data_IF_153760735215
#
_entry.id   IF_153760735215
#
_cell.length_a   1.000
_cell.length_b   1.000
_cell.length_c   1.000
_cell.angle_alpha   90.00
_cell.angle_beta   90.00
_cell.angle_gamma   90.00
#
_symmetry.space_group_name_H-M   'P 1'
#
loop_
_entity.id
_entity.type
_entity.pdbx_description
1 polymer ?
#
# COMPACT_ATOMS: atom_id res chain seq x y z
N UNK A 1 -5.14 -4.60 -19.36
CA UNK A 1 -5.45 -3.24 -19.48
C UNK A 1 -6.41 -2.92 -20.58
N UNK A 2 -6.49 -4.09 -21.51
CA UNK A 2 -7.91 -4.71 -22.73
C UNK A 2 -9.23 -4.73 -21.83
N UNK A 3 -9.47 -5.03 -21.02
CA UNK A 3 -10.52 -5.14 -20.35
C UNK A 3 -10.51 -6.44 -19.85
N UNK A 4 -9.75 -7.70 -20.43
CA UNK A 4 -9.94 -8.63 -19.72
C UNK A 4 -9.35 -9.25 -18.31
N UNK A 5 -10.02 -10.12 -18.09
CA UNK A 5 -9.63 -10.40 -16.91
C UNK A 5 -9.75 -12.12 -16.68
N UNK A 6 -8.17 -12.93 -15.90
CA UNK A 6 -8.43 -14.03 -15.74
C UNK A 6 -8.01 -14.16 -14.08
N UNK A 7 -8.70 -15.14 -13.29
CA UNK A 7 -8.98 -15.96 -12.16
C UNK A 7 -8.59 -17.43 -12.14
N UNK A 8 -8.20 -17.79 -11.09
CA UNK A 8 -8.05 -19.19 -10.50
C UNK A 8 -7.97 -19.03 -8.92
N UNK A 9 -7.93 -20.47 -8.93
CA UNK A 9 -8.42 -20.55 -7.16
C UNK A 9 -9.32 -19.54 -6.12
N UNK A 10 -9.07 -19.44 -5.18
CA UNK A 10 -10.17 -18.57 -4.16
C UNK A 10 -9.85 -17.28 -4.51
N UNK A 11 -9.67 -16.48 -5.57
CA UNK A 11 -9.42 -15.26 -6.10
C UNK A 11 -10.40 -14.18 -6.21
N UNK A 12 -11.62 -14.75 -5.64
CA UNK A 12 -13.40 -14.04 -5.09
C UNK A 12 -13.37 -13.77 -3.31
N UNK A 13 -12.31 -14.67 -2.82
CA UNK A 13 -12.35 -14.39 -1.54
C UNK A 13 -12.08 -12.84 -1.24
N UNK A 14 -12.52 -12.36 -0.39
CA UNK A 14 -12.07 -11.00 0.20
C UNK A 14 -11.57 -11.26 1.78
N UNK A 15 -10.55 -10.45 1.38
CA UNK A 15 -9.83 -10.44 2.91
C UNK A 15 -9.41 -9.26 3.18
N UNK A 16 -8.61 -8.81 4.57
CA UNK A 16 -8.26 -7.93 4.94
C UNK A 16 -7.20 -7.43 3.88
N UNK A 17 -6.96 -6.27 3.08
CA UNK A 17 -5.74 -5.63 2.47
C UNK A 17 -4.61 -5.30 3.07
N UNK A 18 -5.16 -4.88 4.29
CA UNK A 18 -3.58 -5.05 5.31
C UNK A 18 -2.80 -3.62 4.72
N UNK A 19 -1.07 -3.66 4.60
CA UNK A 19 0.07 -2.98 4.09
C UNK A 19 -0.60 -2.61 2.45
N UNK A 20 -1.09 -2.93 2.10
CA UNK A 20 -1.51 -3.03 0.38
C UNK A 20 -2.17 -1.38 0.58
N UNK A 21 -2.85 -1.08 1.41
CA UNK A 21 -3.88 -0.11 1.67
C UNK A 21 -2.86 1.34 1.93
N UNK A 22 -1.59 1.28 2.12
CA UNK A 22 -0.58 2.28 2.35
C UNK A 22 -0.04 2.90 0.85
N UNK A 23 -0.34 1.87 -0.16
CA UNK A 23 -0.28 2.95 -1.93
C UNK A 23 -1.44 3.81 -1.99
N UNK A 24 -2.68 2.87 -1.87
CA UNK A 24 -3.91 3.62 -1.91
C UNK A 24 -3.92 5.34 -0.96
N UNK A 25 -3.27 5.01 0.50
CA UNK A 25 -3.44 6.26 1.32
C UNK A 25 -2.15 7.57 0.78
N UNK A 26 -0.98 6.86 0.01
CA UNK A 26 -0.21 7.76 -0.44
C UNK A 26 -0.57 8.34 -1.85
N UNK A 27 -1.47 7.77 -2.62
CA UNK A 27 -2.05 7.74 -4.03
C UNK A 27 -3.62 9.42 -3.44
N UNK A 28 -4.24 8.85 -2.78
CA UNK A 28 -5.16 10.05 -1.86
C UNK A 28 -4.14 11.06 -1.42
N UNK A 29 -3.03 10.85 -0.85
CA UNK A 29 -1.87 12.60 -0.23
C UNK A 29 -1.64 12.94 -1.30
N UNK A 30 -1.26 12.40 -3.06
CA UNK A 30 -0.52 13.12 -3.54
C UNK A 30 -1.99 14.03 -4.52
N UNK A 31 -3.22 13.68 -4.31
CA UNK A 31 -3.81 14.52 -5.26
C UNK A 31 -4.79 15.11 -3.94
N UNK A 32 -3.96 15.50 -3.30
CA UNK A 32 -4.53 16.60 -1.60
C UNK A 32 -3.31 17.62 -1.48
N UNK A 33 -2.19 17.13 -1.88
CA UNK A 33 -0.86 17.48 -1.61
C UNK A 33 0.25 18.11 -2.36
N UNK A 34 0.55 19.16 -2.48
CA UNK A 34 2.02 19.51 -3.05
C UNK A 34 3.07 18.76 -3.26
N UNK A 35 4.08 18.05 -4.08
CA UNK A 35 4.75 16.90 -3.86
C UNK A 35 5.64 17.31 -2.81
N UNK A 36 6.24 18.45 -2.65
CA UNK A 36 7.18 19.18 -1.15
C UNK A 36 6.36 19.08 -0.04
N UNK A 37 5.12 18.92 0.04
CA UNK A 37 4.40 18.67 1.45
C UNK A 37 4.44 17.57 2.10
N UNK A 38 4.32 16.97 1.16
CA UNK A 38 4.60 15.11 1.23
C UNK A 38 5.78 14.57 1.86
N UNK A 39 6.93 14.87 0.53
CA UNK A 39 8.34 14.38 0.51
C UNK A 39 9.20 15.27 1.39
N UNK A 40 9.17 16.50 2.47
CA UNK A 40 9.38 16.99 3.45
C UNK A 40 9.12 16.35 4.97
N UNK A 41 7.76 15.59 5.17
CA UNK A 41 7.26 14.72 5.92
C UNK A 41 7.79 12.79 5.90
N UNK A 42 7.76 12.30 4.44
CA UNK A 42 8.79 11.28 4.31
C UNK A 42 9.54 11.38 3.28
N UNK A 43 10.20 10.43 3.69
CA UNK A 43 11.28 9.85 2.48
C UNK A 43 11.00 9.24 1.68
N UNK A 44 11.78 8.93 0.63
CA UNK A 44 11.38 7.71 -1.18
C UNK A 44 12.64 6.48 -0.91
N UNK A 45 12.96 6.69 0.62
CA UNK A 45 14.20 5.38 0.26
C UNK A 45 13.80 4.05 1.28
N UNK A 46 14.53 2.78 0.45
CA UNK A 46 14.53 1.62 1.11
C UNK A 46 15.02 1.77 2.67
N UNK A 47 14.25 0.74 3.94
CA UNK A 47 14.81 0.53 5.14
C UNK A 47 15.23 -0.41 5.13
N UNK A 48 16.85 -0.59 4.78
CA UNK A 48 17.40 -1.63 5.39
C UNK A 48 17.47 -2.21 6.50
N UNK A 49 16.68 -1.67 7.62
CA UNK A 49 15.80 -2.24 8.84
C UNK A 49 15.04 -2.69 8.90
N UNK A 50 14.34 -3.26 10.25
CA UNK A 50 12.68 -3.91 9.68
C UNK A 50 12.10 -2.56 9.76
N UNK A 51 11.00 -2.72 8.93
CA UNK A 51 10.25 -1.91 8.79
C UNK A 51 9.23 -1.11 10.34
N UNK A 52 9.94 -1.72 11.11
CA UNK A 52 9.21 -0.97 12.95
C UNK A 52 10.76 -0.35 13.45
N UNK A 53 11.74 -0.33 13.06
CA UNK A 53 12.82 0.15 13.89
C UNK A 53 12.55 2.04 14.41
N UNK A 54 12.43 1.58 15.34
CA UNK A 54 12.35 2.69 16.20
C UNK A 54 14.03 3.82 15.99
N UNK A 55 15.20 3.06 16.27
CA UNK A 55 16.55 3.68 16.09
C UNK A 55 16.65 4.38 14.70
N UNK A 56 16.66 4.14 13.70
CA UNK A 56 16.33 4.42 12.55
C UNK A 56 15.29 6.00 12.10
N UNK A 57 14.50 5.76 13.16
CA UNK A 57 13.55 6.71 13.36
C UNK A 57 14.15 7.87 14.22
N UNK A 58 14.33 7.43 15.48
CA UNK A 58 15.18 8.95 15.99
C UNK A 58 16.49 9.30 15.19
N UNK A 59 17.29 8.62 15.02
CA UNK A 59 18.44 9.15 14.01
C UNK A 59 18.17 10.10 12.85
N UNK A 60 16.68 9.59 12.01
CA UNK A 60 16.32 10.97 11.04
C UNK A 60 15.32 11.43 11.79
N UNK A 61 15.31 11.86 13.03
CA UNK A 61 14.18 12.96 13.72
C UNK A 61 13.01 12.83 13.61
N UNK A 62 12.35 11.71 13.51
CA UNK A 62 10.97 11.56 13.14
C UNK A 62 10.27 11.32 11.90
N UNK A 63 11.23 11.63 10.89
CA UNK A 63 11.33 11.35 8.99
C UNK A 63 11.07 10.13 8.95
N UNK A 64 10.41 9.25 8.36
CA UNK A 64 10.14 7.98 8.32
C UNK A 64 10.77 7.66 6.53
N UNK A 65 11.31 6.79 6.52
CA UNK A 65 12.13 6.52 5.18
C UNK A 65 11.57 6.58 4.05
N UNK A 66 10.48 6.15 4.35
CA UNK A 66 9.30 5.70 2.83
C UNK A 66 7.75 5.39 3.37
N UNK A 67 7.52 5.66 2.18
CA UNK A 67 5.18 5.50 2.70
C UNK A 67 4.88 4.15 3.23
N UNK A 68 5.99 3.31 2.77
CA UNK A 68 5.17 1.86 2.84
C UNK A 68 5.87 0.81 4.25
N UNK A 69 6.87 1.53 5.03
CA UNK A 69 6.94 1.59 6.27
C UNK A 69 6.07 2.06 7.30
N UNK A 70 5.42 1.26 8.30
CA UNK A 70 4.86 1.87 9.31
C UNK A 70 4.67 3.11 9.49
N UNK A 71 5.60 3.46 10.08
CA UNK A 71 6.01 5.34 10.55
C UNK A 71 5.87 5.83 9.11
N UNK A 72 6.07 5.77 7.46
CA UNK A 72 5.52 6.40 6.31
C UNK A 72 3.89 6.87 6.17
N UNK A 73 3.07 5.44 6.24
CA UNK A 73 2.18 5.33 6.50
C UNK A 73 1.23 6.03 7.70
N UNK A 74 1.81 6.45 9.12
CA UNK A 74 1.02 6.71 9.81
C UNK A 74 1.62 8.43 9.62
N UNK A 75 2.45 8.70 9.09
CA UNK A 75 2.82 10.10 8.51
C UNK A 75 1.91 10.45 7.63
N UNK A 76 1.58 9.22 6.21
CA UNK A 76 0.58 9.84 5.32
C UNK A 76 -1.24 9.59 5.69
N UNK A 77 -1.04 9.05 6.54
CA UNK A 77 -2.80 9.02 7.38
C UNK A 77 -2.90 10.06 8.30
N UNK A 78 -1.84 10.61 9.40
CA UNK A 78 -1.57 12.05 9.54
C UNK A 78 -1.89 13.51 8.72
N UNK A 79 -1.68 13.28 7.57
CA UNK A 79 -1.57 14.56 6.94
C UNK A 79 -2.62 13.60 6.17
N UNK A 80 -3.47 12.87 5.80
CA UNK A 80 -5.10 13.05 5.33
C UNK A 80 -6.55 13.10 6.52
N UNK A 81 -5.83 13.05 7.73
CA UNK A 81 -6.67 13.27 9.23
C UNK A 81 -6.40 15.25 9.19
N UNK A 82 -5.69 15.42 8.46
CA UNK A 82 -5.74 17.34 8.26
C UNK A 82 -6.33 17.72 7.41
N UNK A 83 -6.40 17.35 6.09
CA UNK A 83 -6.94 17.64 4.84
C UNK A 83 -8.50 17.16 4.63
N UNK A 84 -8.57 15.88 5.21
CA UNK A 84 -9.78 15.56 4.91
C UNK A 84 -10.71 15.61 5.94
N UNK A 85 -12.06 16.12 5.79
CA UNK A 85 -12.49 16.29 7.07
C UNK A 85 -13.72 14.73 6.87
N UNK A 86 -13.46 13.83 6.24
CA UNK A 86 -13.97 12.48 7.03
C UNK A 86 -13.17 11.16 5.60
N UNK A 87 -11.74 11.31 6.38
CA UNK A 87 -10.76 10.50 5.56
C UNK A 87 -11.37 8.73 5.29
N UNK A 88 -11.90 8.37 6.06
CA UNK A 88 -12.28 6.99 6.14
C UNK A 88 -13.41 6.74 5.02
N UNK A 89 -14.24 7.37 5.00
CA UNK A 89 -15.29 7.53 3.72
C UNK A 89 -14.81 7.93 2.38
N UNK A 90 -13.73 8.94 2.34
CA UNK A 90 -12.71 9.20 1.05
C UNK A 90 -12.20 8.19 0.57
N UNK A 91 -11.20 7.50 1.15
CA UNK A 91 -10.64 6.43 1.22
C UNK A 91 -11.50 5.16 0.34
N UNK A 92 -13.31 4.88 1.26
CA UNK A 92 -13.89 3.95 0.44
C UNK A 92 -14.64 4.48 -0.62
N UNK A 93 -14.57 5.90 -1.21
CA UNK A 93 -15.12 6.53 -2.03
C UNK A 93 -14.22 5.89 -3.28
N UNK A 94 -12.72 6.45 -3.09
CA UNK A 94 -11.90 6.21 -4.08
C UNK A 94 -11.57 4.77 -4.53
N UNK A 95 -11.71 3.90 -3.65
CA UNK A 95 -11.52 1.91 -3.81
C UNK A 95 -12.74 1.76 -4.37
N UNK A 96 -13.65 2.05 -4.16
CA UNK A 96 -15.66 1.65 -4.54
C UNK A 96 -15.40 2.43 -6.15
N UNK A 97 -14.89 3.58 -6.60
CA UNK A 97 -14.31 4.31 -7.47
C UNK A 97 -13.58 3.24 -8.58
N UNK A 98 -11.99 2.68 -8.06
CA UNK A 98 -11.60 2.16 -8.92
C UNK A 98 -11.36 0.61 -9.22
N UNK A 99 -12.20 0.45 -8.34
CA UNK A 99 -12.66 -0.90 -7.86
C UNK A 99 -13.65 -1.32 -9.29
N UNK A 100 -14.56 -0.32 -9.07
CA UNK A 100 -15.94 -0.36 -9.68
C UNK A 100 -17.02 -1.28 -8.80
N UNK A 101 -16.88 -1.55 -7.64
CA UNK A 101 -17.29 -2.06 -6.73
C UNK A 101 -17.98 -1.34 -5.37
N UNK A 102 -19.27 -1.63 -5.20
CA UNK A 102 -19.85 -0.38 -4.39
C UNK A 102 -20.06 -1.10 -3.27
N UNK A 103 -19.97 -2.39 -2.72
CA UNK A 103 -20.41 -3.01 -1.34
C UNK A 103 -18.63 -3.24 -0.36
N UNK A 104 -18.03 -2.73 -1.04
CA UNK A 104 -16.26 -2.84 -0.69
C UNK A 104 -16.44 -2.02 0.64
N UNK A 105 -16.10 -2.24 1.95
CA UNK A 105 -16.54 -2.17 3.29
C UNK A 105 -14.99 -2.47 4.05
N UNK A 106 -14.69 -1.29 5.61
CA UNK A 106 -14.16 -1.73 6.11
C UNK A 106 -14.31 -3.30 7.27
N UNK A 107 -13.52 -4.37 7.25
CA UNK A 107 -13.76 -4.95 8.80
C UNK A 107 -13.29 -4.24 9.66
N UNK A 108 -14.96 -4.27 10.69
CA UNK A 108 -14.83 -3.87 11.52
C UNK A 108 -14.12 -4.74 12.90
N UNK A 109 -13.86 -6.00 12.78
CA UNK A 109 -13.59 -6.94 13.58
C UNK A 109 -12.22 -6.88 13.34
N UNK A 110 -11.28 -6.85 12.41
CA UNK A 110 -10.17 -6.65 12.48
C UNK A 110 -9.61 -5.00 12.44
N UNK A 111 -10.34 -4.31 11.83
CA UNK A 111 -10.31 -2.87 12.34
C UNK A 111 -10.25 -2.60 14.15
N UNK A 112 -10.75 -3.00 14.94
CA UNK A 112 -11.44 -3.24 15.98
C UNK A 112 -9.66 -4.15 16.93
N UNK A 113 -9.61 -4.85 16.39
CA UNK A 113 -8.34 -5.86 16.82
C UNK A 113 -6.88 -4.93 16.85
N UNK A 114 -7.16 -4.94 15.43
CA UNK A 114 -5.57 -4.45 15.02
C UNK A 114 -5.54 -3.03 16.47
N UNK A 115 -6.76 -2.04 16.63
CA UNK A 115 -6.42 -1.03 17.24
C UNK A 115 -5.94 -1.42 18.51
N UNK A 116 -6.82 -2.51 19.66
CA UNK A 116 -6.49 -3.03 20.67
C UNK A 116 -4.91 -3.65 21.13
N UNK A 117 -4.35 -3.91 19.69
CA UNK A 117 -3.11 -4.02 19.57
C UNK A 117 -1.88 -3.36 19.02
N UNK A 118 -2.47 -1.54 19.34
CA UNK A 118 -2.08 -0.73 18.70
C UNK A 118 -0.20 -0.82 19.34
N UNK A 119 0.01 -0.91 20.37
CA UNK A 119 1.10 -0.65 21.34
C UNK A 119 2.32 -0.10 20.35
N UNK A 120 2.69 -0.58 19.33
CA UNK A 120 3.75 -0.31 18.57
C UNK A 120 3.58 0.84 17.74
N UNK A 121 2.45 0.66 17.17
CA UNK A 121 1.98 1.65 16.08
C UNK A 121 1.92 3.25 16.89
N UNK A 122 1.45 3.45 18.27
CA UNK A 122 1.51 4.18 19.17
C UNK A 122 2.60 4.92 19.26
N UNK A 123 3.84 4.03 19.85
CA UNK A 123 5.09 4.35 20.31
C UNK A 123 5.82 5.12 19.33
N UNK A 124 5.74 4.92 18.00
CA UNK A 124 5.81 4.90 16.60
C UNK A 124 5.36 6.52 16.40
N UNK A 125 4.52 6.77 16.21
CA UNK A 125 3.36 7.61 16.16
C UNK A 125 3.71 8.93 17.08
N UNK A 126 3.95 8.27 18.67
CA UNK A 126 4.68 9.22 19.56
C UNK A 126 6.07 10.15 19.15
N UNK A 127 6.79 8.78 18.72
CA UNK A 127 8.19 9.45 18.77
C UNK A 127 7.86 10.41 17.61
N UNK A 128 7.27 10.58 16.54
CA UNK A 128 7.28 11.19 15.36
C UNK A 128 6.94 12.60 16.19
N UNK A 129 5.33 12.38 16.80
CA UNK A 129 4.98 13.47 17.02
C UNK A 129 6.11 14.39 18.29
N UNK A 130 6.67 13.69 18.77
CA UNK A 130 7.85 14.46 20.06
C UNK A 130 8.73 15.21 18.96
N UNK A 131 9.43 14.23 17.68
CA UNK A 131 10.40 15.35 16.47
C UNK A 131 9.56 16.44 15.89
N UNK A 132 8.02 16.70 15.87
CA UNK A 132 6.81 17.62 15.53
C UNK A 132 6.67 17.51 13.88
N UNK A 133 7.12 15.81 13.86
CA UNK A 133 6.47 15.34 12.65
C UNK A 133 5.14 14.80 12.43
N UNK A 134 4.52 14.61 13.54
CA UNK A 134 2.78 14.32 13.43
C UNK A 134 2.10 15.02 14.15
N UNK A 135 1.18 15.71 13.90
CA UNK A 135 0.70 16.53 14.02
C UNK A 135 -0.95 16.63 14.69
N UNK A 136 -1.83 15.50 14.61
CA UNK A 136 -2.87 15.46 14.84
C UNK A 136 -2.81 14.40 16.31
N UNK A 137 -4.35 14.03 16.97
CA UNK A 137 -4.23 13.26 17.64
C UNK A 137 -4.09 11.90 17.55
N UNK A 138 -3.14 10.79 17.92
CA UNK A 138 -2.37 9.65 17.95
C UNK A 138 -3.74 8.92 17.42
N UNK A 139 -4.48 8.64 18.68
CA UNK A 139 -5.19 7.46 18.68
C UNK A 139 -6.40 7.77 17.40
N UNK A 140 -6.59 8.58 17.09
CA UNK A 140 -7.73 9.07 15.54
C UNK A 140 -6.96 8.66 14.41
N UNK A 141 -5.46 8.88 14.31
CA UNK A 141 -4.92 8.70 13.39
C UNK A 141 -5.01 7.53 13.11
N UNK A 142 -4.78 6.36 14.69
CA UNK A 142 -4.34 4.91 14.18
C UNK A 142 -5.57 4.42 13.82
N UNK A 143 -6.83 4.56 14.12
CA UNK A 143 -8.01 4.56 13.69
C UNK A 143 -8.43 4.13 12.59
N UNK A 144 -7.88 5.77 11.67
CA UNK A 144 -7.72 5.65 10.37
C UNK A 144 -6.96 4.71 9.92
N UNK A 145 -5.75 4.51 10.09
CA UNK A 145 -4.65 3.64 9.78
C UNK A 145 -5.51 2.12 9.55
N UNK A 146 -5.93 1.67 10.93
CA UNK A 146 -6.39 0.47 10.89
C UNK A 146 -7.22 0.22 10.08
N UNK A 147 -8.74 1.16 10.31
CA UNK A 147 -9.41 0.95 9.04
C UNK A 147 -8.84 0.37 7.64
N UNK A 148 -8.02 1.61 7.56
CA UNK A 148 -7.47 1.43 5.65
C UNK A 148 -6.85 0.23 5.91
N UNK A 149 -6.31 -0.68 6.46
CA UNK A 149 -5.77 -1.89 6.72
C UNK A 149 -6.73 -2.30 6.47
N UNK A 150 -8.49 -2.70 7.02
CA UNK A 150 -9.37 -3.49 7.54
C UNK A 150 -9.84 -3.45 6.29
N UNK A 151 -9.49 -2.67 4.96
CA UNK A 151 -10.59 -2.35 3.60
C UNK A 151 -10.28 -4.49 3.52
N UNK A 152 -11.42 -4.81 2.74
CA UNK A 152 -11.98 -6.02 2.79
C UNK A 152 -12.20 -6.02 1.24
N UNK A 153 -11.10 -6.87 0.05
CA UNK A 153 -11.21 -6.63 -1.23
C UNK A 153 -10.79 -8.25 -1.42
N UNK A 154 -11.37 -8.69 -2.51
CA UNK A 154 -10.63 -10.38 -3.60
C UNK A 154 -9.45 -9.52 -4.48
N UNK A 155 -8.94 -10.83 -4.77
CA UNK A 155 -8.26 -10.51 -5.96
C UNK A 155 -8.07 -9.90 -6.53
N UNK A 156 -9.53 -10.25 -7.48
CA UNK A 156 -9.81 -9.45 -8.79
C UNK A 156 -10.30 -7.80 -8.66
N UNK A 157 -10.78 -8.18 -7.28
CA UNK A 157 -11.00 -6.35 -6.72
C UNK A 157 -9.70 -5.60 -6.70
N UNK A 158 -8.84 -6.25 -5.79
CA UNK A 158 -7.23 -5.26 -6.00
C UNK A 158 -6.61 -5.28 -7.09
N UNK A 159 -6.88 -6.32 -8.50
CA UNK A 159 -6.17 -6.39 -9.63
C UNK A 159 -6.86 -5.21 -10.64
N UNK A 160 -8.09 -5.38 -10.43
CA UNK A 160 -8.67 -4.02 -10.63
C UNK A 160 -8.04 -2.54 -9.68
N UNK A 161 -8.44 -2.90 -8.94
CA UNK A 161 -8.21 -1.32 -7.69
C UNK A 161 -6.59 -0.49 -8.45
N UNK A 162 -5.98 -1.33 -9.00
CA UNK A 162 -4.70 -1.03 -9.09
C UNK A 162 -4.45 -0.75 -10.33
N UNK A 163 -4.93 -1.26 -11.21
CA UNK A 163 -4.59 -1.58 -13.12
C UNK A 163 -3.86 0.45 -12.95
N UNK A 164 -4.00 0.98 -12.83
CA UNK A 164 -4.00 2.81 -13.21
C UNK A 164 -2.85 2.85 -13.24
N UNK A 165 -1.70 2.06 -12.46
CA UNK A 165 -0.63 1.73 -11.97
C UNK A 165 0.44 1.39 -13.24
N UNK A 166 -0.65 0.45 -13.71
CA UNK A 166 0.19 0.10 -15.15
C UNK A 166 0.11 0.98 -16.18
N UNK A 167 -0.91 1.72 -16.19
CA UNK A 167 -1.28 2.93 -17.29
C UNK A 167 -0.95 4.17 -17.19
N UNK A 168 0.31 4.50 -16.64
CA UNK A 168 0.77 6.11 -16.10
C UNK A 168 -0.45 6.56 -15.35
N UNK A 169 -1.15 6.31 -14.10
CA UNK A 169 -1.84 7.02 -13.26
C UNK A 169 -3.44 6.94 -14.38
N UNK A 170 -4.18 5.98 -14.80
CA UNK A 170 -5.48 6.08 -15.79
C UNK A 170 -5.92 4.59 -15.35
N UNK A 171 -6.86 5.00 -14.88
CA UNK A 171 -7.78 3.49 -14.86
C UNK A 171 -8.71 3.37 -16.19
N UNK A 172 -8.76 2.17 -17.07
CA UNK A 172 -9.14 2.43 -18.00
C UNK A 172 -10.78 2.68 -18.14
N UNK A 173 -11.42 2.41 -17.16
CA UNK A 173 -12.76 2.93 -16.68
C UNK A 173 -13.51 4.10 -16.72
N UNK A 174 -12.30 4.74 -16.08
CA UNK A 174 -12.55 6.54 -15.47
C UNK A 174 -12.19 6.97 -16.20
N UNK A 175 -13.54 8.56 -16.43
CA UNK A 175 -13.05 9.68 -17.54
C UNK A 175 -11.50 10.26 -17.11
N UNK A 176 -10.88 10.11 -15.84
CA UNK A 176 -9.70 10.96 -15.22
C UNK A 176 -8.88 10.36 -15.23
N UNK A 177 -7.76 11.05 -15.34
CA UNK A 177 -6.54 10.00 -14.59
C UNK A 177 -6.68 10.46 -12.99
N UNK A 178 -6.06 8.60 -12.54
CA UNK A 178 -5.99 9.07 -10.80
C UNK A 178 -5.22 9.81 -10.47
N UNK A 179 -4.08 9.71 -10.69
CA UNK A 179 -3.30 10.64 -10.41
C UNK A 179 -1.81 10.59 -11.65
N UNK A 180 -1.08 11.89 -11.66
CA UNK A 180 -0.15 12.31 -12.97
C UNK A 180 0.32 10.97 -13.13
N UNK A 181 1.04 11.00 -14.16
CA UNK A 181 1.92 10.25 -14.91
C UNK A 181 3.45 10.48 -14.07
N UNK A 182 3.81 11.01 -13.65
CA UNK A 182 5.20 11.21 -12.49
C UNK A 182 4.90 10.67 -11.33
N UNK A 183 3.87 10.82 -11.17
CA UNK A 183 3.33 10.40 -9.64
C UNK A 183 3.47 9.00 -9.64
N UNK A 184 2.32 8.42 -11.03
CA UNK A 184 2.51 7.09 -11.04
C UNK A 184 3.35 6.12 -11.13
N UNK A 185 4.49 6.86 -11.69
CA UNK A 185 6.25 6.39 -11.95
C UNK A 185 6.74 5.74 -10.59
N UNK A 186 6.57 7.40 -9.81
CA UNK A 186 7.03 7.26 -8.54
C UNK A 186 6.42 6.57 -7.49
N UNK A 187 5.05 6.23 -7.65
CA UNK A 187 4.90 5.14 -6.87
C UNK A 187 5.24 3.54 -7.29
N UNK A 188 4.86 3.13 -8.67
CA UNK A 188 5.84 1.90 -9.00
C UNK A 188 7.08 1.79 -8.42
N UNK A 189 7.73 2.85 -8.39
CA UNK A 189 9.57 2.89 -8.02
C UNK A 189 9.46 2.84 -6.53
N UNK A 190 8.22 3.19 -5.79
CA UNK A 190 8.34 3.09 -4.22
C UNK A 190 8.28 1.48 -3.65
N UNK A 191 7.41 1.00 -4.62
CA UNK A 191 6.70 -0.30 -4.80
C UNK A 191 7.52 -1.27 -4.80
N UNK A 192 8.93 -1.06 -5.91
CA UNK A 192 9.55 -2.15 -6.46
C UNK A 192 10.68 -1.77 -5.45
N UNK A 193 11.00 -1.03 -4.92
CA UNK A 193 12.03 -0.38 -3.60
C UNK A 193 11.92 -1.09 -2.01
N UNK A 194 10.88 -0.71 -1.94
CA UNK A 194 9.98 -0.72 -0.32
C UNK A 194 9.09 -1.45 -0.42
N UNK A 195 8.72 -1.98 -1.35
CA UNK A 195 6.63 -2.89 -1.28
C UNK A 195 6.70 -3.87 -0.83
N UNK A 196 8.19 -4.59 -0.95
CA UNK A 196 8.38 -6.00 -0.16
C UNK A 196 8.67 -5.94 1.01
N UNK A 197 8.82 -5.11 1.15
CA UNK A 197 9.83 -4.72 2.91
C UNK A 197 11.75 -5.21 2.69
N UNK A 198 12.12 -5.84 3.53
CA UNK A 198 13.14 -6.50 3.52
C UNK A 198 13.80 -7.29 2.26
N UNK A 199 12.35 -7.91 1.75
CA UNK A 199 12.62 -9.02 0.77
C UNK A 199 12.56 -7.80 -0.66
N UNK A 200 12.52 -6.69 -0.55
CA UNK A 200 12.35 -5.87 -1.93
C UNK A 200 13.78 -6.14 -2.83
N UNK A 201 15.10 -6.11 -2.34
CA UNK A 201 15.45 -6.52 -3.45
C UNK A 201 15.61 -8.30 -3.85
N UNK A 202 15.46 -9.29 -2.97
CA UNK A 202 15.43 -10.56 -3.19
C UNK A 202 14.01 -10.48 -4.38
N UNK A 203 13.01 -10.09 -4.17
CA UNK A 203 11.97 -9.73 -4.85
C UNK A 203 11.94 -9.72 -6.27
N UNK A 204 12.60 -7.75 -6.54
CA UNK A 204 13.13 -7.66 -7.89
C UNK A 204 14.17 -8.46 -8.39
N UNK A 205 15.16 -9.45 -7.87
CA UNK A 205 15.64 -10.30 -8.45
C UNK A 205 14.91 -11.59 -8.96
N UNK A 206 14.59 -12.09 -8.29
CA UNK A 206 13.56 -13.41 -8.73
C UNK A 206 12.10 -12.62 -9.25
N UNK A 207 11.55 -11.72 -9.34
CA UNK A 207 10.14 -11.73 -9.78
C UNK A 207 10.49 -10.58 -10.75
N UNK A 208 10.86 -9.20 -10.47
CA UNK A 208 11.51 -7.77 -11.74
C UNK A 208 10.18 -7.41 -11.48
N UNK A 209 8.92 -7.09 -11.00
CA UNK A 209 7.74 -6.14 -11.10
C UNK A 209 7.60 -5.22 -9.66
N UNK A 210 7.07 -3.96 -9.50
CA UNK A 210 6.90 -2.98 -8.76
C UNK A 210 5.93 -3.85 -7.67
N UNK A 211 6.19 -4.42 -6.41
CA UNK A 211 4.67 -5.01 -5.76
C UNK A 211 4.82 -4.59 -4.47
N UNK A 212 3.19 -4.75 -3.98
CA UNK A 212 3.27 -4.43 -2.33
C UNK A 212 2.62 -5.43 -1.99
N UNK A 213 3.47 -6.16 -0.60
CA UNK A 213 2.48 -7.22 0.29
C UNK A 213 1.91 -6.34 1.50
N UNK A 214 0.85 -7.32 1.83
CA UNK A 214 0.45 -7.13 3.20
C UNK A 214 0.09 -8.34 3.76
N UNK A 215 0.23 -8.19 5.18
CA UNK A 215 0.36 -9.45 6.18
C UNK A 215 -0.95 -10.47 6.59
N UNK A 216 -1.97 -9.69 5.23
CA UNK A 216 -3.61 -10.74 5.36
C UNK A 216 -2.88 -11.50 4.10
N UNK A 217 -1.95 -11.74 3.57
CA UNK A 217 -1.35 -12.31 2.93
C UNK A 217 -1.38 -12.16 1.67
N UNK A 218 -1.78 -11.02 1.04
CA UNK A 218 -2.25 -10.62 -0.42
C UNK A 218 -1.30 -9.74 -1.09
N UNK A 219 -1.02 -9.93 -1.87
CA UNK A 219 0.18 -9.37 -3.05
C UNK A 219 -0.32 -8.54 -4.10
N UNK A 220 -0.06 -7.62 -4.47
CA UNK A 220 -0.11 -6.60 -5.56
C UNK A 220 1.10 -6.23 -6.61
N UNK A 221 1.04 -7.02 -7.51
CA UNK A 221 2.08 -6.01 -8.52
C UNK A 221 1.85 -6.08 -9.97
N UNK A 222 2.19 -4.87 -9.97
CA UNK A 222 2.11 -4.10 -11.23
C UNK A 222 3.17 -4.59 -12.78
N UNK A 223 2.86 -4.84 -13.82
CA UNK A 223 3.36 -4.83 -15.03
C UNK A 223 2.92 -3.52 -15.63
N UNK A 224 4.16 -2.95 -16.08
CA UNK A 224 3.96 -1.68 -16.50
C UNK A 224 3.54 -1.80 -18.29
N UNK A 225 2.49 -1.10 -18.40
CA UNK A 225 1.84 -0.98 -19.67
C UNK A 225 1.27 -1.97 -19.74
N UNK A 226 0.62 -2.95 -19.25
CA UNK A 226 -0.10 -4.34 -19.77
C UNK A 226 -1.01 -5.01 -18.66
N UNK A 227 -0.94 -4.89 -17.10
CA UNK A 227 -1.65 -5.35 -16.52
C UNK A 227 -1.26 -5.22 -15.03
N UNK A 228 -2.01 -5.88 -13.99
CA UNK A 228 -1.82 -5.19 -12.37
C UNK A 228 -2.34 -6.94 -12.09
N UNK A 229 -1.78 -7.27 -11.53
CA UNK A 229 -1.95 -8.97 -10.91
C UNK A 229 -2.02 -9.07 -9.61
N UNK A 230 -2.80 -9.78 -8.96
CA UNK A 230 -3.29 -9.90 -7.22
C UNK A 230 -3.02 -11.18 -7.10
N UNK A 231 -2.60 -11.89 -6.16
CA UNK A 231 -2.56 -13.00 -5.47
C UNK A 231 -2.88 -13.20 -3.80
N UNK A 232 -3.22 -14.23 -3.27
CA UNK A 232 -3.26 -14.00 -1.88
C UNK A 232 -3.05 -15.58 -1.80
N UNK A 233 -2.64 -15.45 -0.45
CA UNK A 233 -2.69 -16.64 0.48
C UNK A 233 -2.52 -16.71 1.79
N UNK A 234 -2.44 -16.68 2.77
CA UNK A 234 -2.86 -16.01 4.25
C UNK A 234 -1.06 -16.45 4.95
N UNK A 235 -0.27 -18.10 4.32
CA UNK A 235 0.89 -17.93 5.10
C UNK A 235 1.85 -17.41 4.56
N UNK A 236 3.06 -16.71 5.27
CA UNK A 236 3.88 -15.70 5.33
C UNK A 236 5.08 -16.29 5.16
N UNK A 237 6.49 -15.93 4.90
CA UNK A 237 7.20 -15.90 5.02
C UNK A 237 8.12 -15.16 6.27
N UNK A 238 9.16 -15.24 6.67
CA UNK A 238 9.62 -14.45 7.83
C UNK A 238 9.71 -13.28 7.46
N UNK A 239 9.51 -12.45 6.61
CA UNK A 239 9.89 -11.09 6.09
C UNK A 239 7.95 -10.60 6.27
N UNK A 240 6.89 -11.16 6.35
CA UNK A 240 5.58 -11.03 6.36
C UNK A 240 5.05 -11.30 5.21
N UNK A 241 5.36 -11.68 4.53
CA UNK A 241 4.83 -11.71 2.40
C UNK A 241 4.73 -13.30 2.02
N UNK A 242 3.52 -13.28 1.54
CA UNK A 242 2.75 -14.48 1.41
C UNK A 242 3.64 -14.99 0.26
N UNK A 243 3.98 -16.50 1.29
CA UNK A 243 5.48 -17.54 0.70
C UNK A 243 4.75 -18.39 -0.81
N UNK A 244 3.11 -18.88 -0.87
CA UNK A 244 2.80 -18.80 -2.15
C UNK A 244 2.55 -18.31 -3.18
N UNK A 245 2.18 -16.72 -2.71
CA UNK A 245 1.98 -15.91 -3.77
C UNK A 245 3.35 -15.29 -3.97
N UNK A 246 4.41 -15.00 -3.43
CA UNK A 246 5.60 -14.87 -4.25
C UNK A 246 6.36 -16.10 -5.00
N UNK A 247 6.01 -16.95 -4.44
CA UNK A 247 5.75 -18.17 -5.47
C UNK A 247 5.26 -18.27 -7.00
N UNK A 248 4.19 -18.01 -7.09
CA UNK A 248 3.28 -18.18 -8.39
C UNK A 248 3.62 -16.64 -8.72
N UNK A 249 4.00 -15.58 -8.79
CA UNK A 249 4.33 -14.15 -9.12
C UNK A 249 5.49 -14.82 -10.17
N UNK A 250 6.71 -15.10 -9.28
CA UNK A 250 8.10 -15.59 -9.50
C UNK A 250 7.80 -16.92 -10.65
N UNK A 251 6.75 -17.54 -10.91
CA UNK A 251 6.56 -18.64 -11.76
C UNK A 251 5.85 -17.92 -13.15
N UNK A 252 4.92 -17.07 -12.61
CA UNK A 252 4.45 -16.31 -13.66
C UNK A 252 5.08 -15.48 -14.57
N UNK A 253 5.91 -14.61 -13.98
CA UNK A 253 6.82 -13.79 -14.63
C UNK A 253 7.85 -14.67 -15.67
N UNK A 254 8.03 -15.35 -15.24
CA UNK A 254 9.28 -16.43 -15.86
C UNK A 254 8.19 -17.15 -17.16
N UNK A 255 7.46 -17.32 -17.16
CA UNK A 255 6.41 -17.82 -18.20
C UNK A 255 5.92 -17.20 -19.30
N UNK A 256 5.84 -15.85 -18.60
CA UNK A 256 5.29 -14.63 -19.64
C UNK A 256 6.44 -14.21 -20.02
N UNK A 257 7.57 -14.12 -19.60
CA UNK A 257 8.92 -12.63 -19.86
C UNK A 257 8.84 -11.72 -19.36
N UNK A 258 7.87 -11.67 -18.50
CA UNK A 258 7.79 -10.11 -18.24
C UNK A 258 8.71 -10.01 -17.02
N UNK A 259 9.08 -9.02 -17.06
CA UNK A 259 10.28 -7.87 -16.26
C UNK A 259 10.65 -6.81 -16.17
N UNK A 260 10.68 -5.42 -15.30
CA UNK A 260 10.96 -4.32 -15.52
C UNK A 260 12.45 -4.14 -16.04
N UNK A 261 13.46 -5.19 -15.88
CA UNK A 261 14.49 -5.47 -16.43
C UNK A 261 14.55 -6.31 -17.40
#
# INVERSE_FOLDING_TARGET
>A
MDGQHFAAGDAHERFSIQSISKVLSLVVAMNHYQEEEIWQRVGKDPSGQPFNSLLQLEIEQGKPRNPFINAGALVVCDMLQSRLSAPRQRMLEIVRRLSGVADIAYDPVVARSEFEHSARNATIAWLMKSFGNFHNDVATVLQNYFHYCSLEMSCVELARTFLFLADRGIAPHLDAPVIAPIQSRQVNALMMTSGMYQNAGEFAWRVGLPAKSGVGGGIVAIVPQEMAIAVWSPELDDAGNSLAGVAMLEKLTQRMGRSVF
#
